data_IF_752887804687
#
_entry.id   IF_752887804687
#
_cell.length_a   1.000
_cell.length_b   1.000
_cell.length_c   1.000
_cell.angle_alpha   90.00
_cell.angle_beta   90.00
_cell.angle_gamma   90.00
#
_symmetry.space_group_name_H-M   'P 1'
#
loop_
_entity.id
_entity.type
_entity.pdbx_description
1 polymer ?
2 non-polymer ?
3 non-polymer ?
4 water ?
#
# COMPACT_ATOMS: atom_id res chain seq x y z
N UNK A 39 22.28 7.17 -2.89
CA UNK A 39 22.94 8.51 -2.87
C UNK A 39 24.24 8.45 -2.05
N UNK A 40 24.70 9.60 -1.53
CA UNK A 40 25.90 9.62 -0.67
C UNK A 40 25.67 9.07 0.73
N UNK A 41 24.39 9.01 1.12
CA UNK A 41 24.02 8.52 2.46
C UNK A 41 24.26 7.02 2.47
N UNK A 42 25.12 6.52 3.38
CA UNK A 42 25.16 5.09 3.63
C UNK A 42 23.94 4.68 4.44
N UNK A 43 23.32 3.58 4.05
CA UNK A 43 22.10 3.12 4.73
C UNK A 43 22.42 1.79 5.41
N UNK A 44 22.24 1.74 6.75
CA UNK A 44 22.57 0.57 7.52
C UNK A 44 21.33 0.19 8.32
N UNK A 45 20.86 -1.03 8.09
CA UNK A 45 19.72 -1.53 8.85
C UNK A 45 20.17 -2.26 10.11
N UNK A 46 19.48 -2.00 11.22
CA UNK A 46 19.74 -2.69 12.47
C UNK A 46 18.60 -3.69 12.58
N UNK A 47 18.96 -4.98 12.60
CA UNK A 47 17.98 -6.09 12.63
C UNK A 47 18.14 -6.89 13.92
N UNK A 48 17.06 -7.52 14.36
CA UNK A 48 17.09 -8.35 15.54
C UNK A 48 15.66 -8.52 16.04
N UNK A 49 15.47 -9.47 16.95
CA UNK A 49 14.15 -9.84 17.39
C UNK A 49 13.50 -8.71 18.25
N UNK A 50 12.22 -8.84 18.58
CA UNK A 50 11.55 -7.89 19.45
C UNK A 50 12.32 -7.76 20.78
N UNK A 51 12.61 -6.53 21.24
CA UNK A 51 13.30 -6.27 22.52
C UNK A 51 14.73 -6.79 22.59
N UNK A 52 15.36 -7.07 21.44
CA UNK A 52 16.80 -7.39 21.41
C UNK A 52 17.63 -6.25 21.97
N UNK A 53 17.21 -5.01 21.69
CA UNK A 53 17.86 -3.81 22.20
C UNK A 53 18.33 -2.87 21.10
N UNK A 54 17.57 -2.84 20.01
CA UNK A 54 18.00 -2.15 18.79
C UNK A 54 17.88 -0.65 18.92
N UNK A 55 16.74 -0.20 19.42
CA UNK A 55 16.49 1.22 19.62
C UNK A 55 17.42 1.77 20.69
N UNK A 56 17.58 1.03 21.79
CA UNK A 56 18.54 1.38 22.82
C UNK A 56 19.96 1.52 22.30
N UNK A 57 20.45 0.50 21.60
CA UNK A 57 21.82 0.49 21.11
C UNK A 57 22.03 1.62 20.08
N UNK A 58 21.17 1.68 19.09
CA UNK A 58 21.36 2.65 18.01
C UNK A 58 21.19 4.12 18.45
N UNK A 59 20.31 4.35 19.41
CA UNK A 59 20.10 5.72 19.83
C UNK A 59 21.19 6.27 20.72
N UNK A 60 22.00 5.37 21.27
CA UNK A 60 23.14 5.77 22.06
C UNK A 60 24.34 5.91 21.10
N UNK A 61 24.51 4.91 20.25
CA UNK A 61 25.54 4.88 19.20
C UNK A 61 25.66 6.16 18.38
N UNK A 62 24.51 6.64 17.89
CA UNK A 62 24.48 7.74 16.91
C UNK A 62 24.86 9.11 17.50
N UNK A 63 24.90 9.21 18.81
CA UNK A 63 25.53 10.36 19.45
C UNK A 63 27.03 10.44 19.17
N UNK A 64 27.64 9.36 18.69
CA UNK A 64 29.08 9.32 18.40
C UNK A 64 29.44 10.20 17.21
N UNK A 65 28.48 10.50 16.37
CA UNK A 65 28.73 11.36 15.22
C UNK A 65 27.54 12.23 14.82
N UNK A 66 27.82 13.50 14.51
CA UNK A 66 26.81 14.39 13.95
C UNK A 66 26.36 13.94 12.56
N UNK A 67 27.21 13.16 11.88
CA UNK A 67 26.87 12.59 10.57
C UNK A 67 26.02 11.29 10.70
N UNK A 68 25.70 10.87 11.93
CA UNK A 68 24.86 9.66 12.15
C UNK A 68 23.45 9.99 12.62
N UNK A 69 22.45 9.42 11.93
CA UNK A 69 21.05 9.57 12.30
C UNK A 69 20.34 8.25 12.24
N UNK A 70 19.14 8.20 12.82
CA UNK A 70 18.35 6.94 12.91
C UNK A 70 16.96 7.22 12.38
N UNK A 71 16.38 6.28 11.63
CA UNK A 71 14.96 6.26 11.31
C UNK A 71 14.31 5.20 12.23
N UNK A 72 13.53 5.62 13.25
CA UNK A 72 13.01 4.62 14.20
C UNK A 72 11.90 3.83 13.57
N UNK A 73 11.62 2.62 14.07
CA UNK A 73 10.56 1.81 13.50
C UNK A 73 9.22 2.44 13.92
N UNK A 74 8.23 2.53 13.01
CA UNK A 74 6.99 3.29 13.34
C UNK A 74 6.01 2.52 14.26
N UNK A 75 6.53 1.88 15.30
CA UNK A 75 5.64 1.08 16.15
C UNK A 75 4.48 1.91 16.79
N UNK A 76 4.76 3.13 17.28
CA UNK A 76 3.68 4.03 17.80
C UNK A 76 2.50 4.22 16.86
N UNK A 77 2.81 4.31 15.56
CA UNK A 77 1.80 4.47 14.51
C UNK A 77 0.94 3.21 14.29
N UNK A 78 1.44 2.03 14.74
CA UNK A 78 0.70 0.74 14.63
C UNK A 78 -0.21 0.49 15.81
N UNK A 79 0.19 0.96 16.99
CA UNK A 79 -0.67 0.91 18.18
C UNK A 79 -1.68 2.09 18.37
N UNK A 80 -1.61 3.10 17.52
CA UNK A 80 -2.52 4.22 17.50
C UNK A 80 -2.65 4.64 16.06
N UNK A 81 -3.64 4.08 15.39
CA UNK A 81 -3.69 4.15 13.92
C UNK A 81 -4.41 5.43 13.55
N UNK A 82 -3.71 6.34 12.85
CA UNK A 82 -4.20 7.68 12.53
C UNK A 82 -3.87 8.01 11.08
N UNK A 83 -4.75 8.76 10.42
CA UNK A 83 -4.42 9.33 9.11
C UNK A 83 -4.57 10.87 9.10
N UNK A 84 -4.08 11.50 8.05
CA UNK A 84 -3.89 12.94 8.02
C UNK A 84 -5.22 13.68 8.10
N UNK A 85 -5.29 14.72 8.95
CA UNK A 85 -6.50 15.56 9.02
C UNK A 85 -6.51 16.60 7.90
N UNK A 86 -7.69 16.93 7.40
CA UNK A 86 -7.90 18.07 6.50
C UNK A 86 -7.30 19.35 7.15
N UNK A 87 -6.89 20.32 6.32
CA UNK A 87 -6.22 21.56 6.80
C UNK A 87 -7.08 22.49 7.68
N UNK A 88 -8.40 22.41 7.50
CA UNK A 88 -9.32 23.20 8.26
C UNK A 88 -9.82 22.43 9.46
N UNK A 89 -10.19 21.17 9.26
CA UNK A 89 -10.62 20.28 10.36
C UNK A 89 -9.65 20.20 11.53
N UNK A 90 -8.35 20.18 11.25
CA UNK A 90 -7.37 20.12 12.34
C UNK A 90 -7.27 21.41 13.16
N UNK A 91 -7.78 22.52 12.66
CA UNK A 91 -7.79 23.70 13.53
C UNK A 91 -8.85 23.65 14.61
N UNK A 92 -9.90 22.85 14.44
CA UNK A 92 -10.96 22.79 15.46
C UNK A 92 -11.22 21.39 16.08
N UNK A 93 -10.66 20.33 15.47
CA UNK A 93 -10.75 18.96 15.96
C UNK A 93 -9.36 18.40 16.35
N UNK A 94 -9.30 17.78 17.52
CA UNK A 94 -8.14 16.99 17.93
C UNK A 94 -7.85 15.84 16.96
N UNK A 95 -6.61 15.36 16.98
CA UNK A 95 -6.25 14.15 16.27
C UNK A 95 -6.44 13.06 17.33
N UNK A 96 -7.60 12.39 17.30
CA UNK A 96 -7.96 11.36 18.30
C UNK A 96 -7.14 10.08 18.15
N UNK A 97 -7.12 9.31 19.23
CA UNK A 97 -6.55 7.95 19.24
C UNK A 97 -7.38 7.01 18.36
N UNK A 98 -6.72 6.38 17.40
CA UNK A 98 -7.40 5.48 16.48
C UNK A 98 -7.27 4.08 17.01
N UNK A 99 -7.57 3.12 16.13
CA UNK A 99 -7.49 1.71 16.48
C UNK A 99 -6.09 1.27 16.82
N UNK A 100 -5.99 0.10 17.44
CA UNK A 100 -4.74 -0.55 17.76
C UNK A 100 -4.62 -1.79 16.86
N UNK A 101 -4.10 -1.60 15.67
CA UNK A 101 -3.90 -2.71 14.75
C UNK A 101 -2.78 -3.67 15.25
N UNK A 102 -1.83 -3.19 16.02
CA UNK A 102 -0.83 -4.08 16.62
C UNK A 102 -1.55 -5.09 17.50
N UNK A 103 -2.42 -4.58 18.35
CA UNK A 103 -3.14 -5.43 19.32
C UNK A 103 -4.08 -6.39 18.60
N UNK A 104 -4.77 -5.88 17.58
CA UNK A 104 -5.65 -6.72 16.76
C UNK A 104 -4.90 -7.90 16.16
N UNK A 105 -3.69 -7.63 15.63
CA UNK A 105 -2.89 -8.71 15.07
C UNK A 105 -2.55 -9.74 16.15
N UNK A 106 -2.08 -9.30 17.31
CA UNK A 106 -1.75 -10.26 18.36
C UNK A 106 -2.95 -11.05 18.84
N UNK A 107 -4.09 -10.38 18.92
CA UNK A 107 -5.28 -11.03 19.40
C UNK A 107 -5.88 -12.03 18.40
N UNK A 108 -5.93 -11.66 17.11
CA UNK A 108 -6.51 -12.54 16.09
C UNK A 108 -5.69 -12.51 14.80
N UNK A 109 -4.49 -13.13 14.82
CA UNK A 109 -3.55 -13.02 13.69
C UNK A 109 -4.07 -13.54 12.36
N UNK A 110 -4.90 -14.59 12.37
CA UNK A 110 -5.51 -15.12 11.13
C UNK A 110 -6.50 -14.14 10.47
N UNK A 111 -7.01 -13.18 11.26
CA UNK A 111 -7.85 -12.08 10.71
C UNK A 111 -7.04 -10.82 10.33
N UNK A 112 -6.12 -10.42 11.22
CA UNK A 112 -5.41 -9.14 11.08
C UNK A 112 -3.98 -9.08 10.54
N UNK A 113 -3.35 -10.24 10.28
CA UNK A 113 -1.92 -10.29 9.92
C UNK A 113 -1.67 -9.57 8.62
N UNK A 114 -2.38 -9.95 7.57
CA UNK A 114 -2.27 -9.24 6.27
C UNK A 114 -2.40 -7.68 6.40
N UNK A 115 -3.45 -7.21 7.05
CA UNK A 115 -3.71 -5.81 7.25
C UNK A 115 -2.57 -5.13 8.05
N UNK A 116 -2.19 -5.79 9.15
CA UNK A 116 -1.06 -5.28 9.91
C UNK A 116 0.24 -5.18 9.05
N UNK A 117 0.60 -6.26 8.37
CA UNK A 117 1.87 -6.34 7.66
C UNK A 117 1.91 -5.30 6.52
N UNK A 118 0.82 -5.19 5.80
CA UNK A 118 0.68 -4.14 4.75
C UNK A 118 1.00 -2.77 5.32
N UNK A 119 0.29 -2.41 6.39
CA UNK A 119 0.47 -1.12 7.06
C UNK A 119 1.84 -0.90 7.67
N UNK A 120 2.40 -1.95 8.30
CA UNK A 120 3.73 -1.85 8.91
C UNK A 120 4.76 -1.49 7.85
N UNK A 121 4.67 -2.14 6.71
CA UNK A 121 5.68 -1.90 5.66
C UNK A 121 5.46 -0.54 5.02
N UNK A 122 4.21 -0.21 4.74
CA UNK A 122 3.92 1.13 4.14
C UNK A 122 4.44 2.28 5.05
N UNK A 123 4.13 2.20 6.33
CA UNK A 123 4.60 3.25 7.23
C UNK A 123 6.12 3.28 7.35
N UNK A 124 6.78 2.12 7.23
CA UNK A 124 8.23 2.07 7.28
C UNK A 124 8.85 2.73 6.06
N UNK A 125 8.37 2.33 4.89
CA UNK A 125 8.91 2.87 3.64
C UNK A 125 8.72 4.39 3.70
N UNK A 126 7.52 4.83 4.05
CA UNK A 126 7.24 6.25 4.15
C UNK A 126 8.26 6.98 5.05
N UNK A 127 8.44 6.55 6.29
CA UNK A 127 9.44 7.13 7.14
C UNK A 127 10.87 7.04 6.59
N UNK A 128 11.26 5.91 5.99
CA UNK A 128 12.68 5.81 5.56
C UNK A 128 13.00 6.76 4.38
N UNK A 129 12.09 6.79 3.40
CA UNK A 129 12.19 7.73 2.27
C UNK A 129 12.26 9.21 2.65
N UNK A 130 11.41 9.63 3.60
CA UNK A 130 11.36 11.03 4.00
C UNK A 130 12.63 11.42 4.67
N UNK A 131 13.16 10.52 5.49
CA UNK A 131 14.42 10.78 6.15
C UNK A 131 15.58 10.75 5.15
N UNK A 132 15.46 9.94 4.10
CA UNK A 132 16.53 9.85 3.13
C UNK A 132 16.63 11.18 2.41
N UNK A 133 15.48 11.78 2.12
CA UNK A 133 15.41 12.96 1.29
C UNK A 133 15.50 14.28 2.07
N UNK A 134 15.79 14.21 3.36
CA UNK A 134 15.68 15.40 4.19
C UNK A 134 16.66 15.58 5.32
N UNK A 135 17.33 14.51 5.72
CA UNK A 135 18.32 14.60 6.81
C UNK A 135 19.76 14.47 6.28
N UNK A 136 20.72 14.82 7.12
CA UNK A 136 22.13 14.62 6.81
C UNK A 136 22.55 15.29 5.49
N UNK A 137 21.93 16.45 5.19
CA UNK A 137 22.24 17.24 3.98
C UNK A 137 23.64 17.90 4.05
N UNK A 138 24.01 18.37 5.25
CA UNK A 138 25.30 19.00 5.48
C UNK A 138 26.26 18.08 6.25
N UNK A 139 26.35 16.80 5.82
CA UNK A 139 27.26 15.84 6.46
C UNK A 139 28.45 15.40 5.58
N UNK A 140 29.61 15.24 6.22
CA UNK A 140 30.81 14.80 5.52
C UNK A 140 30.80 13.30 5.18
N UNK A 141 30.48 12.44 6.17
CA UNK A 141 30.27 11.02 5.87
C UNK A 141 28.95 10.56 6.51
N UNK A 142 27.83 10.77 5.81
CA UNK A 142 26.52 10.58 6.42
C UNK A 142 26.18 9.09 6.54
N UNK A 143 25.69 8.67 7.71
CA UNK A 143 25.20 7.31 7.87
C UNK A 143 23.80 7.37 8.46
N UNK A 144 22.84 6.79 7.73
CA UNK A 144 21.46 6.65 8.16
C UNK A 144 21.23 5.20 8.64
N UNK A 145 20.89 5.07 9.92
CA UNK A 145 20.61 3.75 10.47
C UNK A 145 19.10 3.48 10.50
N UNK A 146 18.65 2.38 9.92
CA UNK A 146 17.26 2.03 9.90
C UNK A 146 16.99 1.01 11.00
N UNK A 147 16.01 1.29 11.85
CA UNK A 147 15.55 0.26 12.77
C UNK A 147 14.70 -0.70 11.94
N UNK A 148 15.32 -1.81 11.55
CA UNK A 148 14.76 -2.87 10.70
C UNK A 148 14.54 -2.35 9.28
N UNK A 149 14.15 -3.25 8.38
CA UNK A 149 14.05 -2.94 6.95
C UNK A 149 12.79 -3.50 6.34
N UNK A 150 12.52 -3.11 5.08
CA UNK A 150 11.46 -3.77 4.34
C UNK A 150 11.70 -5.27 4.15
N UNK A 151 12.96 -5.68 4.19
CA UNK A 151 13.26 -7.12 4.10
C UNK A 151 12.87 -7.90 5.34
N UNK A 152 13.08 -7.32 6.53
CA UNK A 152 12.60 -8.05 7.69
C UNK A 152 11.09 -8.05 7.75
N UNK A 153 10.43 -7.01 7.24
CA UNK A 153 8.96 -7.00 7.21
C UNK A 153 8.44 -8.24 6.49
N UNK A 154 9.01 -8.49 5.29
CA UNK A 154 8.57 -9.60 4.47
C UNK A 154 9.12 -10.99 4.84
N UNK A 155 10.44 -11.08 5.03
CA UNK A 155 11.12 -12.38 5.11
C UNK A 155 11.19 -12.90 6.53
N UNK A 156 10.96 -12.02 7.50
CA UNK A 156 10.90 -12.44 8.89
C UNK A 156 9.45 -12.46 9.33
N UNK A 157 8.83 -11.27 9.40
CA UNK A 157 7.52 -11.12 10.06
C UNK A 157 6.33 -11.65 9.26
N UNK A 158 6.13 -11.13 8.06
CA UNK A 158 5.05 -11.64 7.20
C UNK A 158 5.20 -13.15 6.91
N UNK A 159 6.43 -13.56 6.62
CA UNK A 159 6.68 -14.90 6.22
C UNK A 159 6.35 -15.87 7.35
N UNK A 160 6.69 -15.48 8.56
CA UNK A 160 6.42 -16.29 9.75
C UNK A 160 4.91 -16.44 9.93
N UNK A 161 4.17 -15.39 9.60
CA UNK A 161 2.74 -15.43 9.71
C UNK A 161 2.13 -16.29 8.63
N UNK A 162 2.65 -16.22 7.40
CA UNK A 162 2.24 -17.16 6.36
C UNK A 162 2.49 -18.63 6.76
N UNK A 163 3.71 -18.89 7.22
CA UNK A 163 4.07 -20.22 7.76
C UNK A 163 3.24 -20.66 8.95
N UNK A 164 2.64 -19.73 9.67
CA UNK A 164 1.79 -20.09 10.78
C UNK A 164 0.34 -20.19 10.38
N UNK A 165 0.06 -20.05 9.08
CA UNK A 165 -1.32 -20.04 8.58
C UNK A 165 -2.18 -18.88 9.11
N UNK A 166 -1.53 -17.75 9.40
CA UNK A 166 -2.19 -16.54 9.84
C UNK A 166 -2.46 -15.62 8.64
N UNK A 167 -1.80 -15.93 7.52
CA UNK A 167 -2.17 -15.44 6.21
C UNK A 167 -2.39 -16.65 5.33
N UNK A 168 -3.43 -16.61 4.48
CA UNK A 168 -3.71 -17.70 3.57
C UNK A 168 -2.97 -17.41 2.25
N UNK A 169 -3.18 -18.26 1.24
CA UNK A 169 -2.39 -18.16 -0.02
C UNK A 169 -2.63 -16.87 -0.77
N UNK A 170 -3.89 -16.43 -0.73
CA UNK A 170 -4.36 -15.21 -1.39
C UNK A 170 -3.71 -13.99 -0.71
N UNK A 171 -3.78 -13.94 0.61
CA UNK A 171 -3.19 -12.83 1.35
C UNK A 171 -1.70 -12.81 1.10
N UNK A 172 -1.05 -13.98 1.09
CA UNK A 172 0.39 -14.04 0.95
C UNK A 172 0.83 -13.60 -0.46
N UNK A 173 0.10 -14.08 -1.46
CA UNK A 173 0.29 -13.64 -2.83
C UNK A 173 0.11 -12.12 -3.01
N UNK A 174 -0.98 -11.54 -2.48
CA UNK A 174 -1.21 -10.08 -2.57
C UNK A 174 -0.07 -9.31 -1.91
N UNK A 175 0.30 -9.74 -0.70
CA UNK A 175 1.34 -9.07 0.04
C UNK A 175 2.67 -9.06 -0.72
N UNK A 176 3.12 -10.21 -1.21
CA UNK A 176 4.39 -10.29 -1.93
C UNK A 176 4.41 -9.49 -3.23
N UNK A 177 3.28 -9.53 -3.95
CA UNK A 177 3.07 -8.74 -5.17
C UNK A 177 3.22 -7.22 -4.94
N UNK A 178 2.52 -6.72 -3.93
CA UNK A 178 2.64 -5.34 -3.49
C UNK A 178 4.04 -4.95 -3.05
N UNK A 179 4.65 -5.81 -2.21
CA UNK A 179 6.06 -5.63 -1.74
C UNK A 179 7.08 -5.55 -2.89
N UNK A 180 6.98 -6.47 -3.84
CA UNK A 180 7.87 -6.50 -5.03
C UNK A 180 7.71 -5.22 -5.84
N UNK A 181 6.46 -4.88 -6.12
CA UNK A 181 6.12 -3.70 -6.91
C UNK A 181 6.69 -2.43 -6.29
N UNK A 182 6.35 -2.14 -5.04
CA UNK A 182 6.94 -0.98 -4.36
C UNK A 182 8.45 -0.89 -4.39
N UNK A 183 9.10 -2.01 -4.11
CA UNK A 183 10.55 -2.09 -4.24
C UNK A 183 11.13 -1.87 -5.64
N UNK A 184 10.51 -2.41 -6.68
CA UNK A 184 10.97 -2.08 -8.02
C UNK A 184 10.79 -0.60 -8.31
N UNK A 185 9.78 0.03 -7.69
CA UNK A 185 9.51 1.44 -7.94
C UNK A 185 10.66 2.32 -7.48
N UNK A 186 11.27 1.96 -6.36
CA UNK A 186 12.28 2.84 -5.76
C UNK A 186 13.69 2.67 -6.32
N UNK A 187 13.94 1.52 -6.94
CA UNK A 187 15.26 1.23 -7.51
C UNK A 187 16.26 1.12 -6.38
N UNK A 188 17.37 1.84 -6.50
CA UNK A 188 18.44 1.76 -5.50
C UNK A 188 18.21 2.66 -4.26
N UNK A 189 17.05 3.33 -4.21
CA UNK A 189 16.76 4.32 -3.17
C UNK A 189 17.04 3.82 -1.78
N UNK A 190 16.36 2.73 -1.42
CA UNK A 190 16.42 2.19 -0.06
C UNK A 190 17.45 1.08 0.11
N UNK A 191 18.04 0.62 -0.99
CA UNK A 191 19.07 -0.42 -0.94
C UNK A 191 20.07 -0.19 0.17
N UNK A 192 20.33 -1.24 0.91
CA UNK A 192 21.24 -1.21 2.06
C UNK A 192 22.69 -1.40 1.68
N UNK A 193 23.54 -0.67 2.38
CA UNK A 193 24.99 -0.77 2.29
C UNK A 193 25.56 -1.77 3.28
N UNK A 194 24.79 -2.07 4.35
CA UNK A 194 25.26 -2.92 5.41
C UNK A 194 24.09 -3.23 6.32
N UNK A 195 24.25 -4.31 7.07
CA UNK A 195 23.30 -4.78 8.06
C UNK A 195 24.05 -5.08 9.36
N UNK A 196 23.51 -4.61 10.47
CA UNK A 196 24.03 -5.00 11.77
C UNK A 196 22.97 -5.85 12.45
N UNK A 197 23.31 -7.08 12.70
CA UNK A 197 22.40 -8.01 13.35
C UNK A 197 22.69 -8.07 14.85
N UNK A 198 21.73 -7.66 15.66
CA UNK A 198 21.89 -7.72 17.12
C UNK A 198 21.24 -9.01 17.55
N UNK A 199 22.09 -9.92 18.00
CA UNK A 199 21.67 -11.27 18.24
C UNK A 199 21.43 -11.40 19.74
N UNK A 200 20.23 -11.84 20.09
CA UNK A 200 19.88 -12.09 21.48
C UNK A 200 19.10 -13.43 21.49
N UNK A 201 19.23 -14.23 22.55
CA UNK A 201 18.34 -15.39 22.70
C UNK A 201 16.85 -15.01 22.85
N UNK A 202 15.94 -15.92 22.45
CA UNK A 202 14.52 -15.69 22.62
C UNK A 202 14.21 -15.39 24.11
N UNK A 203 14.96 -16.03 25.03
CA UNK A 203 14.74 -15.87 26.46
C UNK A 203 15.17 -14.48 26.92
N UNK A 204 16.26 -14.00 26.38
CA UNK A 204 16.65 -12.61 26.63
C UNK A 204 15.59 -11.60 26.14
N UNK A 205 15.13 -11.73 24.90
CA UNK A 205 14.08 -10.89 24.35
C UNK A 205 12.81 -10.91 25.17
N UNK A 206 12.38 -12.11 25.55
CA UNK A 206 11.21 -12.26 26.43
C UNK A 206 11.34 -11.46 27.73
N UNK A 207 12.49 -11.58 28.40
CA UNK A 207 12.78 -10.81 29.60
C UNK A 207 12.74 -9.28 29.32
N UNK A 208 13.35 -8.86 28.20
CA UNK A 208 13.40 -7.47 27.87
C UNK A 208 12.06 -6.87 27.43
N UNK A 209 11.21 -7.68 26.80
CA UNK A 209 9.81 -7.33 26.61
C UNK A 209 9.16 -6.95 27.94
N UNK A 210 9.40 -7.77 28.97
CA UNK A 210 8.89 -7.45 30.31
C UNK A 210 9.48 -6.17 30.87
N UNK A 211 10.78 -6.00 30.70
CA UNK A 211 11.46 -4.81 31.21
C UNK A 211 10.87 -3.55 30.57
N UNK A 212 10.61 -3.63 29.25
CA UNK A 212 10.17 -2.44 28.49
C UNK A 212 8.71 -2.10 28.84
N UNK A 213 7.90 -3.15 28.93
CA UNK A 213 6.51 -3.05 29.40
C UNK A 213 5.53 -2.48 28.38
N UNK A 214 5.88 -2.55 27.10
CA UNK A 214 4.90 -2.25 26.06
C UNK A 214 3.66 -3.16 26.23
N UNK A 215 2.51 -2.50 26.39
CA UNK A 215 1.29 -3.19 26.76
C UNK A 215 0.88 -4.34 25.87
N UNK A 216 0.97 -4.15 24.57
CA UNK A 216 0.44 -5.18 23.65
C UNK A 216 1.33 -6.43 23.56
N UNK A 217 2.55 -6.32 24.10
CA UNK A 217 3.53 -7.41 23.98
C UNK A 217 3.52 -8.35 25.19
N UNK A 218 2.64 -8.08 26.16
CA UNK A 218 2.86 -8.68 27.44
C UNK A 218 2.46 -10.17 27.46
N UNK A 219 1.50 -10.55 26.63
CA UNK A 219 1.18 -11.96 26.45
C UNK A 219 2.03 -12.76 25.46
N UNK A 220 3.04 -12.15 24.85
CA UNK A 220 3.86 -12.86 23.88
C UNK A 220 4.56 -14.10 24.49
N UNK A 221 4.33 -15.30 23.88
CA UNK A 221 4.96 -16.48 24.42
C UNK A 221 6.34 -16.71 23.83
N UNK A 222 7.17 -17.41 24.59
CA UNK A 222 8.49 -17.78 24.15
C UNK A 222 8.54 -18.38 22.71
N UNK A 223 7.63 -19.30 22.38
CA UNK A 223 7.56 -19.98 21.06
C UNK A 223 7.49 -19.02 19.87
N UNK A 224 6.79 -17.91 20.06
CA UNK A 224 6.66 -16.94 18.97
C UNK A 224 8.01 -16.25 18.67
N UNK A 225 8.69 -15.82 19.75
CA UNK A 225 10.07 -15.24 19.70
C UNK A 225 11.11 -16.19 19.12
N UNK A 226 10.97 -17.48 19.49
CA UNK A 226 11.78 -18.53 19.00
C UNK A 226 11.61 -18.68 17.49
N UNK A 227 10.39 -18.69 16.98
CA UNK A 227 10.17 -18.79 15.52
C UNK A 227 10.83 -17.61 14.79
N UNK A 228 10.66 -16.44 15.36
CA UNK A 228 11.29 -15.21 14.82
C UNK A 228 12.79 -15.26 14.88
N UNK A 229 13.30 -15.84 15.96
CA UNK A 229 14.75 -16.01 16.13
C UNK A 229 15.37 -16.81 15.00
N UNK A 230 14.74 -17.95 14.74
CA UNK A 230 15.11 -18.87 13.68
C UNK A 230 15.09 -18.18 12.32
N UNK A 231 14.11 -17.34 12.04
CA UNK A 231 14.10 -16.61 10.77
C UNK A 231 15.31 -15.66 10.68
N UNK A 232 15.65 -14.98 11.77
CA UNK A 232 16.80 -14.07 11.77
C UNK A 232 18.08 -14.84 11.55
N UNK A 233 18.21 -16.02 12.19
CA UNK A 233 19.45 -16.81 12.07
C UNK A 233 19.67 -17.30 10.62
N UNK A 234 18.59 -17.81 10.00
CA UNK A 234 18.63 -18.28 8.60
C UNK A 234 19.02 -17.14 7.63
N UNK A 235 18.44 -15.97 7.87
CA UNK A 235 18.70 -14.82 6.98
C UNK A 235 20.09 -14.24 7.21
N UNK A 236 20.42 -13.96 8.47
CA UNK A 236 21.56 -13.07 8.77
C UNK A 236 22.83 -13.77 9.21
N UNK A 237 22.67 -15.00 9.71
CA UNK A 237 23.79 -15.74 10.29
C UNK A 237 24.19 -16.91 9.41
N UNK A 238 23.26 -17.84 9.15
CA UNK A 238 23.59 -18.99 8.30
C UNK A 238 23.51 -18.57 6.85
N UNK A 239 22.76 -17.49 6.61
CA UNK A 239 22.55 -16.88 5.27
C UNK A 239 22.11 -17.92 4.26
N UNK A 240 21.13 -18.70 4.63
CA UNK A 240 20.57 -19.70 3.77
C UNK A 240 19.23 -19.21 3.25
N UNK A 241 18.69 -18.16 3.83
CA UNK A 241 17.37 -17.73 3.41
C UNK A 241 17.50 -16.96 2.10
N UNK A 242 16.77 -17.39 1.08
CA UNK A 242 16.81 -16.76 -0.25
C UNK A 242 15.74 -15.66 -0.41
N UNK A 243 16.14 -14.52 -0.94
CA UNK A 243 15.18 -13.44 -1.15
C UNK A 243 15.14 -13.06 -2.60
N UNK A 244 14.13 -12.29 -2.93
CA UNK A 244 13.92 -11.84 -4.30
C UNK A 244 14.87 -10.72 -4.68
N UNK A 245 15.78 -10.37 -3.78
CA UNK A 245 16.59 -9.16 -3.94
C UNK A 245 18.04 -9.59 -3.89
N UNK A 246 18.57 -9.89 -5.08
CA UNK A 246 19.89 -10.52 -5.23
C UNK A 246 21.09 -9.84 -4.56
N UNK A 247 21.16 -8.52 -4.64
CA UNK A 247 22.27 -7.80 -3.97
C UNK A 247 22.38 -8.12 -2.47
N UNK A 248 21.27 -8.59 -1.85
CA UNK A 248 21.32 -8.93 -0.42
C UNK A 248 22.24 -10.08 -0.11
N UNK A 249 22.43 -10.98 -1.08
CA UNK A 249 23.28 -12.15 -0.89
C UNK A 249 24.73 -11.68 -0.62
N UNK A 250 25.06 -10.51 -1.15
CA UNK A 250 26.38 -9.89 -1.01
C UNK A 250 26.53 -8.78 0.06
N UNK A 251 25.44 -8.17 0.52
CA UNK A 251 25.51 -7.10 1.54
C UNK A 251 26.27 -7.58 2.81
N UNK A 252 27.24 -6.76 3.28
CA UNK A 252 28.02 -7.19 4.45
C UNK A 252 27.16 -7.13 5.69
N UNK A 253 27.38 -8.08 6.61
CA UNK A 253 26.63 -8.19 7.87
C UNK A 253 27.59 -8.25 9.04
N UNK A 254 27.33 -7.47 10.06
CA UNK A 254 28.08 -7.55 11.31
C UNK A 254 27.13 -8.19 12.31
N UNK A 255 27.53 -9.25 12.98
CA UNK A 255 26.65 -9.88 13.97
C UNK A 255 27.20 -9.50 15.31
N UNK A 256 26.36 -8.94 16.16
CA UNK A 256 26.79 -8.55 17.53
C UNK A 256 26.00 -9.32 18.58
N UNK A 257 26.67 -9.89 19.58
CA UNK A 257 25.95 -10.59 20.64
C UNK A 257 25.51 -9.55 21.69
N UNK A 258 24.20 -9.39 21.86
CA UNK A 258 23.68 -8.38 22.79
C UNK A 258 22.97 -8.99 24.00
N UNK A 259 23.28 -10.25 24.32
CA UNK A 259 22.67 -10.91 25.51
C UNK A 259 23.17 -10.34 26.84
N UNK A 260 24.38 -9.79 26.85
CA UNK A 260 24.89 -9.20 28.09
C UNK A 260 24.19 -7.90 28.51
N UNK A 261 24.26 -7.61 29.80
CA UNK A 261 23.92 -6.31 30.33
C UNK A 261 24.70 -5.24 29.56
N UNK A 262 24.01 -4.14 29.25
CA UNK A 262 24.47 -3.04 28.36
C UNK A 262 25.90 -2.55 28.59
N UNK A 263 26.25 -2.20 29.83
CA UNK A 263 27.65 -1.78 30.16
C UNK A 263 28.73 -2.81 29.84
N UNK A 264 28.36 -4.09 29.81
CA UNK A 264 29.36 -5.17 29.78
C UNK A 264 30.06 -5.42 28.42
N UNK A 265 29.40 -5.02 27.34
CA UNK A 265 29.95 -5.19 26.02
C UNK A 265 29.92 -3.92 25.18
N UNK A 266 29.36 -2.83 25.69
CA UNK A 266 29.13 -1.70 24.82
C UNK A 266 30.39 -1.16 24.14
N UNK A 267 31.46 -0.96 24.91
CA UNK A 267 32.74 -0.57 24.36
C UNK A 267 33.16 -1.43 23.16
N UNK A 268 33.12 -2.74 23.32
CA UNK A 268 33.52 -3.63 22.24
C UNK A 268 32.56 -3.56 21.02
N UNK A 269 31.26 -3.42 21.26
CA UNK A 269 30.29 -3.29 20.15
C UNK A 269 30.50 -2.03 19.34
N UNK A 270 30.81 -0.93 20.01
CA UNK A 270 31.05 0.34 19.36
C UNK A 270 32.30 0.25 18.49
N UNK A 271 33.35 -0.41 19.01
CA UNK A 271 34.60 -0.65 18.24
C UNK A 271 34.32 -1.49 16.99
N UNK A 272 33.54 -2.57 17.17
CA UNK A 272 33.16 -3.41 16.01
C UNK A 272 32.36 -2.62 14.97
N UNK A 273 31.42 -1.81 15.40
CA UNK A 273 30.62 -1.03 14.45
C UNK A 273 31.49 -0.04 13.67
N UNK A 274 32.39 0.65 14.38
CA UNK A 274 33.25 1.63 13.72
C UNK A 274 34.16 0.96 12.68
N UNK A 275 34.72 -0.20 13.03
CA UNK A 275 35.51 -1.00 12.11
C UNK A 275 34.64 -1.43 10.90
N UNK A 276 33.42 -1.90 11.14
CA UNK A 276 32.54 -2.36 10.06
C UNK A 276 32.25 -1.26 9.08
N UNK A 277 31.89 -0.09 9.59
CA UNK A 277 31.52 1.04 8.74
C UNK A 277 32.64 1.56 7.86
N UNK A 278 33.87 1.50 8.38
CA UNK A 278 35.06 1.89 7.60
C UNK A 278 35.22 1.02 6.37
N UNK A 279 34.69 -0.20 6.41
CA UNK A 279 34.73 -1.15 5.26
C UNK A 279 33.71 -0.92 4.16
N UNK A 280 32.62 -0.20 4.45
CA UNK A 280 31.52 0.01 3.47
C UNK A 280 31.81 1.12 2.42
N UNK B 40 2.54 14.66 -21.00
CA UNK B 40 1.78 15.18 -22.19
C UNK B 40 0.70 14.26 -22.77
N UNK B 41 0.53 13.06 -22.23
CA UNK B 41 -0.62 12.22 -22.64
C UNK B 41 -1.85 12.76 -21.89
N UNK B 42 -2.94 12.99 -22.60
CA UNK B 42 -4.16 13.38 -21.92
C UNK B 42 -4.68 12.15 -21.23
N UNK B 43 -5.13 12.30 -19.99
CA UNK B 43 -5.65 11.13 -19.29
C UNK B 43 -7.12 11.40 -18.99
N UNK B 44 -7.99 10.56 -19.53
CA UNK B 44 -9.42 10.70 -19.29
C UNK B 44 -9.95 9.47 -18.54
N UNK B 45 -10.61 9.62 -17.40
CA UNK B 45 -11.18 8.41 -16.82
C UNK B 45 -12.63 8.28 -17.20
N UNK B 46 -13.08 7.04 -17.40
CA UNK B 46 -14.47 6.72 -17.67
C UNK B 46 -15.03 6.13 -16.39
N UNK B 47 -16.04 6.79 -15.89
CA UNK B 47 -16.62 6.43 -14.60
C UNK B 47 -18.09 6.03 -14.76
N UNK B 48 -18.56 5.20 -13.85
CA UNK B 48 -19.93 4.76 -13.92
C UNK B 48 -20.09 3.43 -13.22
N UNK B 49 -21.35 3.14 -12.94
CA UNK B 49 -21.71 1.97 -12.15
C UNK B 49 -21.28 0.65 -12.83
N UNK B 50 -21.35 -0.42 -12.06
CA UNK B 50 -21.07 -1.77 -12.55
C UNK B 50 -22.03 -2.04 -13.72
N UNK B 51 -21.46 -2.43 -14.87
CA UNK B 51 -22.16 -2.79 -16.10
C UNK B 51 -22.96 -1.65 -16.75
N UNK B 52 -22.57 -0.38 -16.47
CA UNK B 52 -23.17 0.73 -17.15
C UNK B 52 -22.80 0.63 -18.62
N UNK B 53 -21.60 0.12 -18.90
CA UNK B 53 -21.11 -0.12 -20.27
C UNK B 53 -19.82 0.61 -20.60
N UNK B 54 -18.93 0.78 -19.61
CA UNK B 54 -17.67 1.57 -19.79
C UNK B 54 -16.66 0.90 -20.71
N UNK B 55 -16.47 -0.40 -20.49
CA UNK B 55 -15.53 -1.23 -21.25
C UNK B 55 -15.95 -1.31 -22.72
N UNK B 56 -17.23 -1.55 -22.96
CA UNK B 56 -17.84 -1.53 -24.29
C UNK B 56 -17.55 -0.18 -24.97
N UNK B 57 -17.98 0.91 -24.34
CA UNK B 57 -17.88 2.25 -24.95
C UNK B 57 -16.46 2.64 -25.32
N UNK B 58 -15.53 2.44 -24.39
CA UNK B 58 -14.16 2.81 -24.62
C UNK B 58 -13.44 1.93 -25.67
N UNK B 59 -13.75 0.63 -25.71
CA UNK B 59 -13.26 -0.26 -26.76
C UNK B 59 -13.69 0.20 -28.14
N UNK B 60 -14.93 0.70 -28.24
CA UNK B 60 -15.42 1.40 -29.45
C UNK B 60 -14.63 2.65 -29.75
N UNK B 61 -14.57 3.55 -28.77
CA UNK B 61 -13.88 4.83 -28.91
C UNK B 61 -12.41 4.63 -29.30
N UNK B 62 -11.79 3.62 -28.74
CA UNK B 62 -10.41 3.29 -28.98
C UNK B 62 -10.09 3.30 -30.50
N UNK B 63 -11.01 2.81 -31.32
CA UNK B 63 -10.72 2.58 -32.74
C UNK B 63 -10.73 3.87 -33.58
N UNK B 64 -11.28 4.95 -33.04
CA UNK B 64 -11.31 6.24 -33.76
C UNK B 64 -9.94 6.83 -34.09
N UNK B 65 -8.94 6.58 -33.25
CA UNK B 65 -7.63 7.12 -33.56
C UNK B 65 -6.54 6.20 -33.10
N UNK B 66 -5.47 6.19 -33.89
CA UNK B 66 -4.26 5.45 -33.50
C UNK B 66 -3.61 6.13 -32.29
N UNK B 67 -3.99 7.39 -32.02
CA UNK B 67 -3.47 8.15 -30.88
C UNK B 67 -4.21 7.86 -29.56
N UNK B 68 -5.23 7.00 -29.59
CA UNK B 68 -6.07 6.70 -28.41
C UNK B 68 -5.86 5.28 -27.93
N UNK B 69 -5.49 5.11 -26.65
CA UNK B 69 -5.37 3.79 -26.00
C UNK B 69 -6.20 3.75 -24.70
N UNK B 70 -6.44 2.54 -24.20
CA UNK B 70 -7.31 2.29 -23.04
C UNK B 70 -6.52 1.51 -21.97
N UNK B 71 -6.72 1.82 -20.69
CA UNK B 71 -6.23 0.96 -19.63
C UNK B 71 -7.46 0.31 -19.00
N UNK B 72 -7.72 -0.98 -19.30
CA UNK B 72 -8.94 -1.62 -18.81
C UNK B 72 -8.86 -1.83 -17.28
N UNK B 73 -10.00 -1.90 -16.62
CA UNK B 73 -9.99 -2.16 -15.20
C UNK B 73 -9.52 -3.61 -15.02
N UNK B 74 -8.56 -3.85 -14.11
CA UNK B 74 -7.90 -5.18 -14.04
C UNK B 74 -8.73 -6.28 -13.40
N UNK B 75 -10.00 -6.40 -13.78
CA UNK B 75 -10.95 -7.27 -13.12
C UNK B 75 -10.59 -8.79 -13.28
N UNK B 76 -9.89 -9.16 -14.35
CA UNK B 76 -9.43 -10.55 -14.50
C UNK B 76 -8.44 -10.92 -13.39
N UNK B 77 -7.57 -9.96 -13.04
CA UNK B 77 -6.56 -10.15 -12.00
C UNK B 77 -7.22 -10.33 -10.66
N UNK B 78 -8.41 -9.77 -10.50
CA UNK B 78 -9.08 -9.83 -9.20
C UNK B 78 -9.78 -11.16 -8.95
N UNK B 79 -10.22 -11.86 -9.99
CA UNK B 79 -10.90 -13.12 -9.80
C UNK B 79 -9.91 -14.30 -9.90
N UNK B 80 -8.66 -13.98 -10.23
CA UNK B 80 -7.57 -14.96 -10.24
C UNK B 80 -6.25 -14.35 -9.81
N UNK B 81 -6.02 -14.39 -8.49
CA UNK B 81 -4.91 -13.68 -7.89
C UNK B 81 -3.61 -14.42 -8.14
N UNK B 82 -2.69 -13.78 -8.86
CA UNK B 82 -1.43 -14.40 -9.26
C UNK B 82 -0.27 -13.45 -9.09
N UNK B 98 -5.02 -19.00 -8.81
CA UNK B 98 -5.04 -18.43 -7.46
C UNK B 98 -6.44 -18.18 -6.87
N UNK B 99 -6.48 -17.56 -5.69
CA UNK B 99 -7.72 -17.19 -5.05
C UNK B 99 -8.55 -16.18 -5.83
N UNK B 100 -9.85 -16.24 -5.61
CA UNK B 100 -10.77 -15.29 -6.19
C UNK B 100 -11.14 -14.27 -5.14
N UNK B 101 -10.31 -13.23 -5.04
CA UNK B 101 -10.51 -12.21 -3.98
C UNK B 101 -11.75 -11.34 -4.21
N UNK B 102 -12.13 -11.17 -5.48
CA UNK B 102 -13.42 -10.55 -5.84
C UNK B 102 -14.60 -11.34 -5.25
N UNK B 103 -14.62 -12.63 -5.54
CA UNK B 103 -15.62 -13.49 -4.91
C UNK B 103 -15.52 -13.50 -3.38
N UNK B 104 -14.30 -13.60 -2.84
CA UNK B 104 -14.17 -13.60 -1.38
C UNK B 104 -14.79 -12.35 -0.78
N UNK B 105 -14.66 -11.22 -1.48
CA UNK B 105 -15.22 -9.97 -0.99
C UNK B 105 -16.76 -9.93 -1.08
N UNK B 106 -17.33 -10.52 -2.12
CA UNK B 106 -18.77 -10.46 -2.26
C UNK B 106 -19.44 -11.40 -1.25
N UNK B 107 -18.84 -12.56 -1.06
CA UNK B 107 -19.34 -13.54 -0.11
C UNK B 107 -19.15 -13.17 1.36
N UNK B 108 -17.95 -12.69 1.73
CA UNK B 108 -17.70 -12.26 3.11
C UNK B 108 -17.12 -10.86 3.16
N UNK B 109 -17.96 -9.83 2.89
CA UNK B 109 -17.42 -8.47 2.75
C UNK B 109 -16.82 -7.87 4.05
N UNK B 110 -17.33 -8.26 5.22
CA UNK B 110 -16.73 -7.81 6.48
C UNK B 110 -15.32 -8.35 6.71
N UNK B 111 -15.01 -9.48 6.08
CA UNK B 111 -13.71 -10.11 6.20
C UNK B 111 -12.74 -9.66 5.14
N UNK B 112 -13.22 -9.54 3.90
CA UNK B 112 -12.34 -9.35 2.74
C UNK B 112 -12.36 -8.00 2.04
N UNK B 113 -13.24 -7.09 2.45
CA UNK B 113 -13.35 -5.82 1.73
C UNK B 113 -12.06 -5.00 1.70
N UNK B 114 -11.35 -4.97 2.83
CA UNK B 114 -10.15 -4.14 2.88
C UNK B 114 -9.05 -4.76 2.02
N UNK B 115 -8.90 -6.08 2.08
CA UNK B 115 -7.88 -6.76 1.28
C UNK B 115 -8.21 -6.55 -0.19
N UNK B 116 -9.49 -6.69 -0.53
CA UNK B 116 -9.91 -6.52 -1.91
C UNK B 116 -9.59 -5.10 -2.38
N UNK B 117 -10.10 -4.10 -1.65
CA UNK B 117 -9.91 -2.69 -2.02
C UNK B 117 -8.46 -2.32 -2.22
N UNK B 118 -7.59 -2.86 -1.37
CA UNK B 118 -6.18 -2.51 -1.47
C UNK B 118 -5.57 -3.06 -2.71
N UNK B 119 -5.88 -4.33 -3.01
CA UNK B 119 -5.38 -5.00 -4.20
C UNK B 119 -5.96 -4.42 -5.48
N UNK B 120 -7.24 -4.05 -5.46
CA UNK B 120 -7.91 -3.38 -6.61
C UNK B 120 -7.23 -2.03 -6.96
N UNK B 121 -6.91 -1.27 -5.94
CA UNK B 121 -6.31 0.02 -6.19
C UNK B 121 -4.85 -0.15 -6.65
N UNK B 122 -4.10 -0.99 -5.96
CA UNK B 122 -2.72 -1.33 -6.33
C UNK B 122 -2.64 -1.76 -7.80
N UNK B 123 -3.50 -2.70 -8.16
CA UNK B 123 -3.47 -3.31 -9.48
C UNK B 123 -3.82 -2.26 -10.53
N UNK B 124 -4.73 -1.33 -10.21
CA UNK B 124 -5.09 -0.24 -11.12
C UNK B 124 -3.94 0.72 -11.33
N UNK B 125 -3.38 1.23 -10.23
CA UNK B 125 -2.19 2.09 -10.28
C UNK B 125 -1.08 1.50 -11.15
N UNK B 126 -0.80 0.22 -10.91
CA UNK B 126 0.23 -0.51 -11.66
C UNK B 126 -0.04 -0.51 -13.19
N UNK B 127 -1.25 -0.92 -13.58
CA UNK B 127 -1.68 -0.89 -14.99
C UNK B 127 -1.64 0.51 -15.61
N UNK B 128 -2.15 1.54 -14.91
CA UNK B 128 -2.12 2.92 -15.43
C UNK B 128 -0.70 3.45 -15.58
N UNK B 129 0.16 3.24 -14.58
CA UNK B 129 1.56 3.70 -14.70
C UNK B 129 2.26 3.03 -15.89
N UNK B 130 2.01 1.74 -16.07
CA UNK B 130 2.70 0.98 -17.10
C UNK B 130 2.30 1.49 -18.47
N UNK B 131 1.04 1.91 -18.61
CA UNK B 131 0.56 2.33 -19.93
C UNK B 131 1.11 3.71 -20.34
N UNK B 132 1.38 4.57 -19.36
CA UNK B 132 1.99 5.87 -19.63
C UNK B 132 3.41 5.63 -20.14
N UNK B 133 4.05 4.63 -19.51
CA UNK B 133 5.45 4.25 -19.75
C UNK B 133 5.71 3.64 -21.11
N UNK B 134 4.85 3.91 -22.09
CA UNK B 134 5.23 3.82 -23.50
C UNK B 134 4.35 2.99 -24.38
N UNK B 135 3.50 3.64 -25.16
CA UNK B 135 2.73 3.00 -26.23
C UNK B 135 1.98 4.05 -27.05
N UNK B 136 2.28 5.33 -26.78
CA UNK B 136 1.71 6.48 -27.47
C UNK B 136 2.78 7.55 -27.67
N UNK B 138 5.33 9.38 -28.58
CA UNK B 138 5.54 9.24 -30.02
C UNK B 138 4.20 9.15 -30.79
N UNK B 139 3.38 10.19 -30.60
CA UNK B 139 2.04 10.29 -31.16
C UNK B 139 1.68 11.79 -31.24
N UNK B 140 0.83 12.17 -32.20
CA UNK B 140 0.47 13.58 -32.41
C UNK B 140 -0.22 14.14 -31.16
N UNK B 141 -1.44 13.69 -30.89
CA UNK B 141 -2.21 14.05 -29.69
C UNK B 141 -2.64 12.78 -28.89
N UNK B 142 -1.77 12.29 -28.01
CA UNK B 142 -2.11 11.06 -27.28
C UNK B 142 -3.20 11.24 -26.18
N UNK B 143 -4.19 10.34 -26.20
CA UNK B 143 -5.19 10.22 -25.13
C UNK B 143 -5.14 8.79 -24.56
N UNK B 144 -5.10 8.69 -23.25
CA UNK B 144 -5.25 7.42 -22.59
C UNK B 144 -6.59 7.47 -21.80
N UNK B 145 -7.49 6.53 -22.10
CA UNK B 145 -8.75 6.41 -21.38
C UNK B 145 -8.58 5.35 -20.31
N UNK B 146 -8.79 5.75 -19.07
CA UNK B 146 -8.73 4.83 -17.91
C UNK B 146 -10.13 4.30 -17.65
N UNK B 147 -10.27 2.99 -17.43
CA UNK B 147 -11.54 2.49 -16.91
C UNK B 147 -11.47 2.69 -15.40
N UNK B 148 -12.21 3.69 -14.92
CA UNK B 148 -12.21 4.16 -13.53
C UNK B 148 -10.85 4.73 -13.12
N UNK B 149 -10.80 5.20 -11.90
CA UNK B 149 -9.63 5.91 -11.39
C UNK B 149 -9.41 5.50 -9.96
N UNK B 150 -8.28 5.90 -9.42
CA UNK B 150 -7.99 5.66 -8.00
C UNK B 150 -8.95 6.46 -7.14
N UNK B 151 -9.58 7.50 -7.71
CA UNK B 151 -10.60 8.29 -6.99
C UNK B 151 -11.89 7.57 -6.80
N UNK B 152 -12.37 6.87 -7.83
CA UNK B 152 -13.57 6.06 -7.60
C UNK B 152 -13.26 4.81 -6.73
N UNK B 153 -12.01 4.32 -6.73
CA UNK B 153 -11.65 3.25 -5.81
C UNK B 153 -11.95 3.64 -4.36
N UNK B 154 -11.60 4.86 -3.98
CA UNK B 154 -11.62 5.31 -2.58
C UNK B 154 -12.94 5.96 -2.27
N UNK B 155 -13.31 6.92 -3.13
CA UNK B 155 -14.41 7.79 -2.82
C UNK B 155 -15.77 7.24 -3.15
N UNK B 156 -15.82 6.25 -4.04
CA UNK B 156 -17.03 5.47 -4.29
C UNK B 156 -17.03 4.11 -3.61
N UNK B 157 -16.14 3.19 -4.03
CA UNK B 157 -16.26 1.80 -3.64
C UNK B 157 -15.82 1.60 -2.21
N UNK B 158 -14.59 2.02 -1.90
CA UNK B 158 -14.13 1.83 -0.54
C UNK B 158 -14.96 2.58 0.46
N UNK B 159 -15.28 3.85 0.18
CA UNK B 159 -16.13 4.63 1.04
C UNK B 159 -17.46 3.92 1.29
N UNK B 160 -18.08 3.39 0.24
CA UNK B 160 -19.38 2.71 0.40
C UNK B 160 -19.29 1.51 1.34
N UNK B 161 -18.19 0.77 1.24
CA UNK B 161 -17.96 -0.42 2.08
C UNK B 161 -17.80 -0.04 3.56
N UNK B 162 -17.04 1.01 3.81
CA UNK B 162 -16.98 1.66 5.10
C UNK B 162 -18.35 2.11 5.64
N UNK B 163 -19.10 2.86 4.80
CA UNK B 163 -20.47 3.25 5.10
C UNK B 163 -21.43 2.12 5.47
N UNK B 164 -21.23 0.94 4.88
CA UNK B 164 -22.06 -0.25 5.15
C UNK B 164 -21.49 -1.13 6.27
N UNK B 165 -20.41 -0.67 6.88
CA UNK B 165 -19.71 -1.41 7.94
C UNK B 165 -19.01 -2.71 7.48
N UNK B 166 -18.67 -2.81 6.19
CA UNK B 166 -17.79 -3.89 5.73
C UNK B 166 -16.33 -3.60 5.98
N UNK B 167 -16.00 -2.35 6.24
CA UNK B 167 -14.67 -2.00 6.82
C UNK B 167 -14.91 -1.31 8.14
N UNK B 168 -14.07 -1.61 9.15
CA UNK B 168 -14.19 -0.91 10.45
C UNK B 168 -13.38 0.38 10.41
N UNK B 169 -13.40 1.16 11.49
CA UNK B 169 -12.72 2.47 11.52
C UNK B 169 -11.21 2.32 11.26
N UNK B 170 -10.63 1.23 11.80
CA UNK B 170 -9.19 1.02 11.66
C UNK B 170 -8.87 0.69 10.22
N UNK B 171 -9.63 -0.26 9.65
CA UNK B 171 -9.42 -0.61 8.28
C UNK B 171 -9.53 0.58 7.36
N UNK B 172 -10.49 1.48 7.63
CA UNK B 172 -10.79 2.63 6.74
C UNK B 172 -9.69 3.66 6.90
N UNK B 173 -9.19 3.82 8.14
CA UNK B 173 -8.06 4.74 8.38
C UNK B 173 -6.79 4.26 7.70
N UNK B 174 -6.50 2.96 7.82
CA UNK B 174 -5.34 2.38 7.15
C UNK B 174 -5.45 2.58 5.64
N UNK B 175 -6.64 2.29 5.11
CA UNK B 175 -6.84 2.37 3.66
C UNK B 175 -6.61 3.84 3.14
N UNK B 176 -7.18 4.83 3.81
CA UNK B 176 -6.99 6.24 3.48
C UNK B 176 -5.52 6.65 3.55
N UNK B 177 -4.83 6.15 4.59
CA UNK B 177 -3.42 6.51 4.84
C UNK B 177 -2.55 5.91 3.74
N UNK B 178 -2.83 4.67 3.38
CA UNK B 178 -2.17 3.95 2.27
C UNK B 178 -2.50 4.64 0.94
N UNK B 179 -3.78 4.89 0.68
CA UNK B 179 -4.18 5.62 -0.51
C UNK B 179 -3.56 7.01 -0.59
N UNK B 180 -3.50 7.76 0.51
CA UNK B 180 -2.80 9.08 0.51
C UNK B 180 -1.33 9.00 0.08
N UNK B 181 -0.60 8.04 0.66
CA UNK B 181 0.84 7.94 0.41
C UNK B 181 1.07 7.40 -0.99
N UNK B 182 0.41 6.27 -1.30
CA UNK B 182 0.51 5.61 -2.60
C UNK B 182 0.30 6.58 -3.76
N UNK B 183 -0.77 7.36 -3.68
CA UNK B 183 -1.07 8.35 -4.72
C UNK B 183 -0.04 9.45 -4.83
N UNK B 184 0.41 9.92 -3.67
CA UNK B 184 1.25 11.10 -3.56
C UNK B 184 2.65 10.92 -4.17
N UNK B 185 3.15 9.69 -4.22
CA UNK B 185 4.29 9.34 -5.05
C UNK B 185 3.84 9.23 -6.52
N UNK B 186 3.01 8.20 -6.80
CA UNK B 186 2.52 7.88 -8.15
C UNK B 186 1.08 8.32 -8.36
N UNK B 189 1.32 12.18 -11.70
CA UNK B 189 1.64 11.42 -12.93
C UNK B 189 0.36 10.81 -13.53
N UNK B 190 -0.53 10.39 -12.65
CA UNK B 190 -1.85 9.86 -13.02
C UNK B 190 -3.00 10.90 -13.03
N UNK B 191 -2.71 12.17 -12.73
CA UNK B 191 -3.72 13.24 -12.70
C UNK B 191 -4.57 13.33 -13.96
N UNK B 192 -5.87 13.50 -13.76
CA UNK B 192 -6.81 13.46 -14.90
C UNK B 192 -6.91 14.80 -15.57
N UNK B 193 -7.02 14.77 -16.90
CA UNK B 193 -7.40 15.96 -17.70
C UNK B 193 -8.92 16.06 -17.86
N UNK B 194 -9.63 14.96 -17.67
CA UNK B 194 -11.06 15.03 -17.89
C UNK B 194 -11.66 13.70 -17.46
N UNK B 195 -12.97 13.76 -17.23
CA UNK B 195 -13.72 12.59 -16.81
C UNK B 195 -14.97 12.47 -17.68
N UNK B 196 -15.21 11.26 -18.19
CA UNK B 196 -16.48 10.92 -18.85
C UNK B 196 -17.28 10.07 -17.90
N UNK B 197 -18.48 10.55 -17.58
CA UNK B 197 -19.41 9.82 -16.69
C UNK B 197 -20.53 9.14 -17.51
N UNK B 198 -20.53 7.80 -17.55
CA UNK B 198 -21.60 7.03 -18.21
C UNK B 198 -22.66 6.73 -17.19
N UNK B 199 -23.82 7.33 -17.42
CA UNK B 199 -24.91 7.39 -16.45
C UNK B 199 -25.91 6.39 -17.01
N UNK B 200 -26.20 5.38 -16.18
CA UNK B 200 -27.20 4.35 -16.42
C UNK B 200 -27.96 4.13 -15.14
N UNK B 201 -29.27 3.88 -15.21
CA UNK B 201 -30.03 3.64 -13.97
C UNK B 201 -29.56 2.38 -13.31
N UNK B 202 -29.75 2.26 -11.99
CA UNK B 202 -29.43 0.99 -11.37
C UNK B 202 -30.16 -0.21 -12.01
N UNK B 203 -31.40 -0.04 -12.45
CA UNK B 203 -32.15 -1.14 -13.14
C UNK B 203 -31.48 -1.52 -14.44
N UNK B 204 -30.97 -0.53 -15.18
CA UNK B 204 -30.17 -0.83 -16.41
C UNK B 204 -28.91 -1.68 -16.10
N UNK B 205 -28.19 -1.27 -15.06
CA UNK B 205 -26.95 -1.92 -14.67
C UNK B 205 -27.28 -3.33 -14.21
N UNK B 206 -28.40 -3.51 -13.53
CA UNK B 206 -28.71 -4.82 -13.00
C UNK B 206 -28.96 -5.80 -14.17
N UNK B 207 -29.70 -5.32 -15.17
CA UNK B 207 -29.97 -6.06 -16.41
C UNK B 207 -28.67 -6.46 -17.14
N UNK B 208 -27.81 -5.46 -17.34
CA UNK B 208 -26.54 -5.62 -18.01
C UNK B 208 -25.61 -6.52 -17.21
N UNK B 209 -25.73 -6.58 -15.88
CA UNK B 209 -24.98 -7.57 -15.14
C UNK B 209 -25.36 -8.97 -15.61
N UNK B 210 -26.65 -9.22 -15.77
CA UNK B 210 -27.15 -10.51 -16.18
C UNK B 210 -26.74 -10.76 -17.64
N UNK B 211 -26.86 -9.74 -18.50
CA UNK B 211 -26.40 -9.90 -19.88
C UNK B 211 -24.97 -10.40 -19.94
N UNK B 212 -24.07 -9.71 -19.28
CA UNK B 212 -22.66 -10.06 -19.28
C UNK B 212 -22.33 -11.44 -18.62
N UNK B 213 -23.04 -11.80 -17.55
CA UNK B 213 -22.91 -13.11 -16.90
C UNK B 213 -21.62 -13.40 -16.16
N UNK B 214 -20.94 -12.36 -15.64
CA UNK B 214 -19.77 -12.60 -14.78
C UNK B 214 -20.29 -13.34 -13.54
N UNK B 215 -19.71 -14.50 -13.23
CA UNK B 215 -20.23 -15.38 -12.18
C UNK B 215 -20.27 -14.71 -10.80
N UNK B 216 -19.19 -14.01 -10.46
CA UNK B 216 -19.06 -13.32 -9.17
C UNK B 216 -20.15 -12.27 -8.94
N UNK B 217 -20.75 -11.80 -10.04
CA UNK B 217 -21.72 -10.68 -9.99
C UNK B 217 -23.20 -11.08 -9.90
N UNK B 218 -23.48 -12.34 -10.14
CA UNK B 218 -24.85 -12.77 -10.37
C UNK B 218 -25.82 -12.58 -9.18
N UNK B 219 -25.29 -12.56 -7.96
CA UNK B 219 -26.15 -12.33 -6.78
C UNK B 219 -26.34 -10.85 -6.38
N UNK B 220 -25.62 -9.94 -7.05
CA UNK B 220 -25.72 -8.53 -6.69
C UNK B 220 -27.19 -8.03 -6.66
N UNK B 221 -27.61 -7.45 -5.52
CA UNK B 221 -28.98 -6.89 -5.42
C UNK B 221 -29.10 -5.50 -6.01
N UNK B 222 -30.31 -5.15 -6.50
CA UNK B 222 -30.59 -3.77 -6.91
C UNK B 222 -30.09 -2.71 -5.91
N UNK B 223 -30.39 -2.88 -4.62
CA UNK B 223 -30.05 -1.87 -3.58
C UNK B 223 -28.58 -1.50 -3.50
N UNK B 224 -27.72 -2.47 -3.74
CA UNK B 224 -26.29 -2.22 -3.72
C UNK B 224 -25.89 -1.30 -4.87
N UNK B 225 -26.48 -1.55 -6.03
CA UNK B 225 -26.28 -0.69 -7.22
C UNK B 225 -26.89 0.70 -7.06
N UNK B 226 -28.07 0.80 -6.44
CA UNK B 226 -28.57 2.11 -6.00
C UNK B 226 -27.59 2.87 -5.13
N UNK B 227 -26.98 2.21 -4.15
CA UNK B 227 -26.00 2.90 -3.33
C UNK B 227 -24.85 3.43 -4.15
N UNK B 228 -24.32 2.62 -5.04
CA UNK B 228 -23.18 3.06 -5.90
C UNK B 228 -23.58 4.19 -6.83
N UNK B 229 -24.81 4.12 -7.34
CA UNK B 229 -25.37 5.12 -8.22
C UNK B 229 -25.45 6.49 -7.50
N UNK B 230 -25.96 6.51 -6.26
CA UNK B 230 -26.07 7.78 -5.51
C UNK B 230 -24.70 8.39 -5.27
N UNK B 231 -23.71 7.56 -4.99
CA UNK B 231 -22.30 8.01 -4.83
C UNK B 231 -21.76 8.70 -6.08
N UNK B 232 -21.90 8.01 -7.20
CA UNK B 232 -21.47 8.55 -8.48
C UNK B 232 -22.15 9.88 -8.76
N UNK B 233 -23.44 9.92 -8.49
CA UNK B 233 -24.24 11.12 -8.76
C UNK B 233 -23.74 12.27 -7.87
N UNK B 234 -23.53 11.97 -6.59
CA UNK B 234 -22.97 12.95 -5.66
C UNK B 234 -21.59 13.41 -6.16
N UNK B 235 -20.76 12.49 -6.66
CA UNK B 235 -19.42 12.90 -7.09
C UNK B 235 -19.45 13.71 -8.38
N UNK B 236 -20.17 13.20 -9.38
CA UNK B 236 -19.94 13.66 -10.75
C UNK B 236 -21.07 14.52 -11.30
N UNK B 237 -22.24 14.45 -10.68
CA UNK B 237 -23.33 15.30 -11.18
C UNK B 237 -23.64 16.45 -10.23
N UNK B 238 -24.01 16.14 -8.99
CA UNK B 238 -24.25 17.17 -7.99
C UNK B 238 -22.98 17.86 -7.55
N UNK B 239 -21.85 17.16 -7.61
CA UNK B 239 -20.53 17.68 -7.23
C UNK B 239 -20.49 18.06 -5.75
N UNK B 240 -21.20 17.29 -4.95
CA UNK B 240 -21.26 17.50 -3.52
C UNK B 240 -20.30 16.57 -2.80
N UNK B 241 -19.64 15.69 -3.55
CA UNK B 241 -18.64 14.79 -2.95
C UNK B 241 -17.24 15.43 -2.97
N UNK B 242 -16.69 15.62 -1.77
CA UNK B 242 -15.37 16.26 -1.58
C UNK B 242 -14.25 15.22 -1.47
N UNK B 243 -13.19 15.43 -2.25
CA UNK B 243 -11.98 14.60 -2.13
C UNK B 243 -10.85 15.44 -1.54
N UNK B 244 -9.79 14.81 -1.07
CA UNK B 244 -8.63 15.60 -0.65
C UNK B 244 -7.66 15.77 -1.80
N UNK B 245 -8.20 15.78 -3.01
CA UNK B 245 -7.44 16.08 -4.22
C UNK B 245 -8.01 17.36 -4.84
N UNK B 246 -7.36 18.46 -4.55
CA UNK B 246 -7.92 19.78 -4.85
C UNK B 246 -8.10 20.08 -6.35
N UNK B 247 -7.19 19.54 -7.16
CA UNK B 247 -7.20 19.72 -8.62
C UNK B 247 -8.45 19.13 -9.29
N UNK B 248 -9.07 18.17 -8.61
CA UNK B 248 -10.25 17.46 -9.14
C UNK B 248 -11.47 18.35 -9.29
N UNK B 249 -11.52 19.46 -8.56
CA UNK B 249 -12.62 20.41 -8.74
C UNK B 249 -12.56 21.14 -10.08
N UNK B 250 -11.40 21.13 -10.73
CA UNK B 250 -11.18 21.84 -11.99
C UNK B 250 -11.43 20.96 -13.23
N UNK B 251 -11.36 19.65 -13.05
CA UNK B 251 -11.44 18.70 -14.17
C UNK B 251 -12.85 18.73 -14.80
N UNK B 252 -12.96 19.06 -16.12
CA UNK B 252 -14.28 18.99 -16.79
C UNK B 252 -14.88 17.58 -16.75
N UNK B 253 -16.20 17.49 -16.66
CA UNK B 253 -16.88 16.21 -16.69
C UNK B 253 -17.88 16.23 -17.82
N UNK B 254 -17.82 15.24 -18.72
CA UNK B 254 -18.85 15.03 -19.77
C UNK B 254 -19.74 13.92 -19.27
N UNK B 255 -21.00 14.23 -19.01
CA UNK B 255 -21.92 13.21 -18.60
C UNK B 255 -22.72 12.72 -19.81
N UNK B 256 -22.68 11.41 -20.07
CA UNK B 256 -23.37 10.79 -21.19
C UNK B 256 -24.39 9.79 -20.69
N UNK B 257 -25.62 9.87 -21.20
CA UNK B 257 -26.69 8.95 -20.78
C UNK B 257 -26.61 7.70 -21.63
N UNK B 258 -26.32 6.55 -21.04
CA UNK B 258 -26.14 5.33 -21.81
C UNK B 258 -27.23 4.28 -21.52
N UNK B 259 -28.37 4.74 -20.99
CA UNK B 259 -29.49 3.82 -20.74
C UNK B 259 -30.09 3.14 -21.97
N UNK B 260 -30.09 3.79 -23.14
CA UNK B 260 -30.67 3.13 -24.32
C UNK B 260 -29.77 2.00 -24.87
N UNK B 261 -30.39 1.10 -25.63
CA UNK B 261 -29.70 0.10 -26.40
C UNK B 261 -28.66 0.75 -27.34
N UNK B 262 -27.48 0.16 -27.52
CA UNK B 262 -26.42 0.88 -28.29
C UNK B 262 -26.75 1.47 -29.65
N UNK B 263 -27.83 1.04 -30.30
CA UNK B 263 -28.21 1.63 -31.59
C UNK B 263 -28.97 2.96 -31.42
N UNK B 265 -28.23 5.39 -29.38
CA UNK B 265 -27.55 6.69 -29.33
C UNK B 265 -26.03 6.75 -29.64
N UNK B 266 -25.40 5.65 -30.05
CA UNK B 266 -23.91 5.65 -30.07
C UNK B 266 -23.20 6.64 -30.99
N UNK B 267 -23.91 7.07 -32.04
CA UNK B 267 -23.45 8.14 -32.94
C UNK B 267 -23.25 9.44 -32.15
N UNK B 268 -24.33 9.92 -31.53
CA UNK B 268 -24.30 11.14 -30.75
C UNK B 268 -23.14 11.11 -29.71
N UNK B 269 -22.98 9.98 -29.00
CA UNK B 269 -22.07 9.91 -27.83
C UNK B 269 -20.58 10.00 -28.24
N UNK B 270 -20.19 9.26 -29.26
CA UNK B 270 -18.83 9.32 -29.79
C UNK B 270 -18.43 10.75 -30.20
N UNK B 271 -19.29 11.40 -30.95
CA UNK B 271 -19.07 12.77 -31.43
C UNK B 271 -18.91 13.71 -30.27
N UNK B 272 -19.74 13.54 -29.24
CA UNK B 272 -19.64 14.31 -28.00
C UNK B 272 -18.34 14.12 -27.22
N UNK B 273 -17.81 12.90 -27.23
CA UNK B 273 -16.48 12.66 -26.69
C UNK B 273 -15.39 13.29 -27.56
N UNK B 274 -15.40 12.89 -28.82
CA UNK B 274 -14.44 13.28 -29.84
C UNK B 274 -14.11 14.75 -29.65
N UNK B 275 -15.17 15.52 -29.39
CA UNK B 275 -15.07 16.95 -29.25
C UNK B 275 -14.99 17.53 -27.82
N UNK B 276 -15.38 16.75 -26.81
CA UNK B 276 -15.09 17.11 -25.42
C UNK B 276 -13.57 17.15 -25.34
N UNK B 277 -12.90 16.17 -25.96
CA UNK B 277 -11.44 16.09 -25.98
C UNK B 277 -10.75 17.28 -26.64
N UNK B 278 -11.40 17.89 -27.62
CA UNK B 278 -10.72 18.97 -28.35
C UNK B 278 -10.66 20.24 -27.49
N UNK B 279 -11.47 20.27 -26.44
CA UNK B 279 -11.51 21.37 -25.48
C UNK B 279 -10.46 21.23 -24.38
N UNK B 280 -9.81 20.08 -24.28
CA UNK B 280 -8.83 19.84 -23.20
C UNK B 280 -7.40 20.22 -23.64
#
# INVERSE_FOLDING_TARGET
MGSSHHHHHHSSGLVPRGSHMATPPKRSSPSFSASSEGTRIKKISIEGNIAAGKSTFVNILKQLSEDWEVVPEPVARWSNVQSTQDEFEELTMSQKNGGNVLQMMYEKPERWSFTFQTYACLSRIRAQLASLNGKLKDAEKPVLFFERSVYSDRYIFASNLYESESMNETEWTIYQDWHDWMNNQFGQSLELDGIIYLQATPETCLHRIYLRGRNEEQGIPLEYLEKLHYKHESWLLHRTLKTNFDYLQEVPILTLDVNEDFKDKYESLVEKVKEFLSTL
MGSSHHHHHHSSGLVPRGSHMATPPKRSSPSFSASSEGTRIKKISIEGNIAAGKSTFVNILKQLSEDWEVVPEPVARWSNVQSTQDEFEELTMSQKNGGNVLQMMYEKPERWSFTFQTYACLSRIRAQLASLNGKLKDAEKPVLFFERSVYSDRYIFASNLYESESMNETEWTIYQDWHDWMNNQFGQSLELDGIIYLQATPETCLHRIYLRGRNEEQGIPLEYLEKLHYKHESWLLHRTLKTNFDYLQEVPILTLDVNEDFKDKYESLVEKVKEFLSTL
#
